data_IF_170231605485
#
_entry.id   IF_170231605485
#
_cell.length_a   1.000
_cell.length_b   1.000
_cell.length_c   1.000
_cell.angle_alpha   90.00
_cell.angle_beta   90.00
_cell.angle_gamma   90.00
#
_symmetry.space_group_name_H-M   'P 1'
#
loop_
_entity.id
_entity.type
_entity.pdbx_description
1 polymer ?
#
# COMPACT_ATOMS: atom_id res chain seq x y z
N UNK A 1 0.18 -7.85 -14.14
CA UNK A 1 0.88 -8.43 -13.50
C UNK A 1 -0.03 -7.57 -12.23
N UNK A 2 -0.07 -6.48 -12.20
CA UNK A 2 -1.13 -5.46 -11.47
C UNK A 2 -2.48 -5.82 -11.59
N UNK A 3 -3.30 -6.18 -12.77
CA UNK A 3 -4.15 -6.30 -12.78
C UNK A 3 -4.61 -7.55 -12.09
N UNK A 4 -3.66 -8.51 -12.39
CA UNK A 4 -3.88 -10.27 -12.02
C UNK A 4 -4.11 -10.26 -10.43
N UNK A 5 -3.22 -9.35 -10.10
CA UNK A 5 -2.87 -9.32 -8.30
C UNK A 5 -4.28 -9.00 -7.67
N UNK A 6 -4.58 -7.44 -8.23
CA UNK A 6 -5.77 -7.19 -7.21
C UNK A 6 -6.88 -8.26 -7.76
N UNK A 7 -7.32 -8.82 -9.18
CA UNK A 7 -8.57 -9.84 -9.57
C UNK A 7 -8.01 -10.90 -8.57
N UNK A 8 -7.09 -11.37 -8.35
CA UNK A 8 -6.55 -12.59 -7.28
C UNK A 8 -6.86 -11.94 -5.71
N UNK A 9 -6.54 -10.62 -5.56
CA UNK A 9 -6.89 -10.55 -4.51
C UNK A 9 -8.29 -9.68 -3.73
N UNK A 10 -8.98 -9.83 -4.48
CA UNK A 10 -10.41 -9.47 -4.35
C UNK A 10 -11.32 -10.62 -4.74
N UNK A 11 -11.09 -11.92 -5.09
CA UNK A 11 -11.47 -13.15 -4.83
C UNK A 11 -11.36 -14.09 -3.68
N UNK A 12 -9.74 -13.48 -3.31
CA UNK A 12 -9.60 -13.67 -1.61
C UNK A 12 -10.39 -13.16 -0.78
N UNK A 13 -10.35 -11.72 -0.80
CA UNK A 13 -11.43 -10.65 -0.48
C UNK A 13 -12.35 -11.56 0.35
N UNK A 14 -13.31 -11.67 -1.32
CA UNK A 14 -14.96 -12.14 -1.47
C UNK A 14 -15.12 -13.50 -0.83
N UNK A 15 -13.71 -14.19 -1.19
CA UNK A 15 -13.81 -15.46 -0.30
C UNK A 15 -13.84 -16.09 1.54
N UNK A 16 -13.07 -15.04 2.20
CA UNK A 16 -12.64 -14.39 3.29
C UNK A 16 -13.64 -13.25 3.89
N UNK A 17 -15.00 -13.14 3.59
CA UNK A 17 -15.73 -11.83 3.70
C UNK A 17 -15.11 -10.75 4.24
N UNK A 18 -14.57 -10.44 3.34
CA UNK A 18 -13.68 -8.89 3.92
C UNK A 18 -12.78 -8.97 4.87
N UNK A 19 -12.16 -10.36 5.32
CA UNK A 19 -10.78 -10.05 6.19
C UNK A 19 -9.79 -10.04 5.84
N UNK A 20 -9.21 -8.34 5.86
CA UNK A 20 -7.81 -8.03 5.37
C UNK A 20 -7.00 -8.78 5.46
N UNK A 21 -6.97 -9.39 6.49
CA UNK A 21 -5.35 -9.71 6.78
C UNK A 21 -5.35 -11.20 6.20
N UNK A 22 -6.58 -12.15 6.70
CA UNK A 22 -6.51 -13.23 5.89
C UNK A 22 -6.47 -13.29 4.39
N UNK A 23 -7.08 -12.56 3.82
CA UNK A 23 -7.24 -12.69 2.15
C UNK A 23 -5.60 -11.96 1.48
N UNK A 24 -5.32 -11.27 2.66
CA UNK A 24 -3.58 -10.97 2.03
C UNK A 24 -2.69 -12.22 2.46
N UNK A 25 -3.02 -13.32 3.40
CA UNK A 25 -1.99 -14.10 4.11
C UNK A 25 -2.55 -15.37 2.41
N UNK A 26 -3.41 -15.49 2.52
CA UNK A 26 -3.99 -16.79 1.44
C UNK A 26 -3.64 -15.99 0.36
N UNK A 27 -3.42 -14.75 -0.08
CA UNK A 27 -2.64 -14.57 -1.26
C UNK A 27 -1.35 -14.78 -1.69
N UNK A 28 -0.46 -14.54 -0.11
CA UNK A 28 0.56 -14.61 -0.10
C UNK A 28 1.37 -16.11 -0.36
N UNK A 29 0.22 -17.01 -0.03
CA UNK A 29 0.53 -18.71 -0.16
C UNK A 29 0.25 -18.66 -1.60
N UNK A 30 -0.99 -18.47 -2.28
CA UNK A 30 -0.63 -18.77 -3.81
C UNK A 30 0.25 -17.85 -4.88
N UNK A 31 0.83 -16.51 -4.56
CA UNK A 31 1.73 -15.70 -5.10
C UNK A 31 2.93 -17.16 -5.16
N UNK A 32 3.13 -16.69 -3.93
CA UNK A 32 4.17 -17.73 -3.79
C UNK A 32 4.92 -19.42 -4.28
N UNK A 33 3.34 -19.81 -4.53
CA UNK A 33 3.34 -21.82 -5.34
C UNK A 33 3.26 -21.27 -6.54
N UNK A 34 2.65 -19.92 -7.03
CA UNK A 34 2.21 -20.47 -8.57
C UNK A 34 3.95 -19.77 -9.47
N UNK A 35 4.45 -20.42 -10.03
CA UNK A 35 5.37 -20.22 -10.68
C UNK A 35 5.28 -19.26 -11.52
N UNK A 36 4.25 -18.65 -12.23
CA UNK A 36 4.15 -17.44 -13.05
C UNK A 36 4.24 -16.11 -12.37
N UNK A 37 2.98 -16.18 -11.01
CA UNK A 37 3.26 -15.34 -9.95
C UNK A 37 4.52 -14.92 -9.24
N UNK A 38 5.32 -15.91 -8.89
CA UNK A 38 6.46 -15.77 -8.48
C UNK A 38 7.40 -15.27 -8.94
N UNK A 39 7.44 -15.06 -10.21
CA UNK A 39 8.66 -14.12 -10.89
C UNK A 39 8.39 -12.73 -11.15
N UNK A 40 7.00 -12.03 -10.44
CA UNK A 40 6.96 -10.76 -10.67
C UNK A 40 7.76 -10.05 -9.95
N UNK A 41 8.29 -8.94 -9.58
CA UNK A 41 8.87 -8.26 -9.22
C UNK A 41 8.31 -7.51 -8.31
N UNK A 42 6.99 -7.65 -8.24
CA UNK A 42 5.64 -6.54 -7.60
C UNK A 42 5.57 -7.09 -6.10
N UNK A 43 5.10 -5.73 -5.56
CA UNK A 43 4.94 -5.45 -4.28
C UNK A 43 3.36 -5.18 -4.51
N UNK A 44 2.12 -5.57 -3.47
CA UNK A 44 0.97 -5.13 -3.52
C UNK A 44 0.88 -4.48 -1.92
N UNK A 45 0.17 -3.26 -2.22
CA UNK A 45 -0.07 -2.89 -0.66
C UNK A 45 -1.55 -2.74 -1.13
N UNK A 46 -2.26 -3.20 0.53
CA UNK A 46 -3.66 -3.18 0.72
C UNK A 46 -4.23 -2.83 1.50
N UNK A 47 -4.99 -2.14 2.28
CA UNK A 47 -5.37 -1.32 3.46
C UNK A 47 -7.14 -1.39 3.91
N UNK A 48 -7.81 -1.41 4.90
CA UNK A 48 -8.60 -1.02 5.15
C UNK A 48 -8.62 0.00 6.26
N UNK A 49 -10.14 0.16 7.01
CA UNK A 49 -9.78 0.77 8.69
C UNK A 49 -8.89 -0.01 9.42
N UNK A 50 -8.75 -1.32 9.55
CA UNK A 50 -8.56 -1.91 10.30
C UNK A 50 -6.83 -2.25 10.28
N UNK A 51 -6.16 -2.48 9.39
CA UNK A 51 -4.70 -2.52 9.03
C UNK A 51 -4.89 -2.33 7.34
N UNK A 52 -3.45 -1.93 7.22
CA UNK A 52 -2.57 -1.74 6.54
C UNK A 52 -1.00 -2.73 5.98
N UNK A 53 -1.19 -3.52 4.95
CA UNK A 53 -0.35 -4.54 4.44
C UNK A 53 0.33 -4.15 3.28
N UNK A 54 1.56 -4.91 3.33
CA UNK A 54 2.37 -5.12 2.28
C UNK A 54 2.21 -6.40 1.62
N UNK A 55 1.80 -6.82 0.90
CA UNK A 55 2.36 -8.51 0.14
C UNK A 55 3.20 -8.41 -0.95
N UNK A 56 4.40 -9.79 -1.02
CA UNK A 56 5.08 -10.00 -1.59
C UNK A 56 5.17 -11.08 -2.54
N UNK A 57 5.71 -11.59 -3.69
CA UNK A 57 5.94 -12.47 -3.89
C UNK A 57 6.67 -13.67 -3.79
N UNK A 58 7.64 -12.96 -2.94
CA UNK A 58 8.02 -14.30 -1.95
C UNK A 58 6.91 -14.82 -0.99
N UNK A 59 5.81 -14.45 -0.69
CA UNK A 59 4.85 -15.19 0.22
C UNK A 59 4.83 -14.22 1.41
N UNK A 60 5.81 -13.12 1.51
CA UNK A 60 5.73 -12.33 2.92
C UNK A 60 4.14 -11.42 2.56
N UNK A 61 4.03 -11.30 4.28
CA UNK A 61 3.05 -10.63 4.36
C UNK A 61 3.27 -9.49 5.72
N UNK A 62 3.41 -8.13 5.18
CA UNK A 62 4.37 -7.18 6.47
C UNK A 62 2.91 -5.94 6.52
N UNK A 63 2.99 -5.95 8.17
CA UNK A 63 2.84 -4.76 8.67
C UNK A 63 3.32 -3.56 8.60
N UNK A 64 3.66 -2.28 8.16
CA UNK A 64 4.45 -0.96 8.53
C UNK A 64 4.26 -0.30 9.95
N UNK A 65 5.08 -0.28 10.70
CA UNK A 65 4.93 0.84 11.44
C UNK A 65 3.75 2.27 11.14
N UNK A 66 3.37 2.33 12.08
CA UNK A 66 2.06 3.41 12.07
C UNK A 66 1.36 3.49 10.85
N UNK A 67 0.79 2.22 10.23
CA UNK A 67 0.33 2.00 9.14
C UNK A 67 0.70 2.78 7.68
N UNK A 68 1.92 3.40 7.82
CA UNK A 68 2.47 3.99 6.45
C UNK A 68 2.93 3.56 5.53
N UNK A 69 2.41 3.27 4.42
CA UNK A 69 2.86 2.82 2.83
C UNK A 69 3.52 3.60 1.87
N UNK A 70 4.77 3.68 1.63
CA UNK A 70 5.24 4.32 0.69
C UNK A 70 6.03 3.42 -0.77
N UNK A 71 5.51 3.58 -1.74
CA UNK A 71 6.61 3.06 -3.14
C UNK A 71 6.49 3.34 -3.98
N UNK A 72 7.50 3.17 -4.59
CA UNK A 72 7.82 3.64 -6.25
C UNK A 72 8.91 4.40 -5.42
N UNK A 73 9.14 5.60 -7.13
CA UNK A 73 10.92 6.08 -7.37
C UNK A 73 10.74 7.16 -6.02
N UNK A 74 9.81 8.48 -5.61
CA UNK A 74 9.59 8.82 -4.58
C UNK A 74 9.43 8.64 -3.52
N UNK A 75 9.29 7.01 -3.01
CA UNK A 75 8.34 6.28 -1.67
C UNK A 75 9.15 6.76 -0.65
N UNK A 76 10.94 6.43 -0.33
CA UNK A 76 11.57 7.09 0.45
C UNK A 76 11.38 8.61 0.86
N UNK A 77 10.94 9.17 -0.05
CA UNK A 77 10.91 10.82 0.54
C UNK A 77 9.86 11.19 0.92
N UNK A 78 8.49 10.39 -0.01
CA UNK A 78 7.58 10.62 0.46
C UNK A 78 6.91 9.75 1.97
N UNK A 79 7.89 8.80 2.08
CA UNK A 79 7.41 8.31 3.79
C UNK A 79 8.44 9.16 4.59
N UNK A 80 9.28 9.50 4.62
CA UNK A 80 10.26 10.33 5.50
C UNK A 80 9.19 11.43 5.50
N UNK A 81 8.45 12.22 4.80
CA UNK A 81 7.89 13.22 5.08
C UNK A 81 6.58 13.03 5.95
N UNK A 82 5.95 11.72 5.53
CA UNK A 82 4.84 11.46 6.02
C UNK A 82 5.18 11.21 7.37
N UNK A 83 5.94 10.35 7.64
CA UNK A 83 6.48 9.85 9.08
C UNK A 83 6.60 11.42 9.96
N UNK A 84 7.09 12.76 9.44
CA UNK A 84 7.71 13.69 9.85
C UNK A 84 6.31 14.15 10.84
N UNK A 85 5.70 14.08 9.51
CA UNK A 85 3.82 15.16 9.62
C UNK A 85 3.26 14.40 10.59
N UNK A 86 3.05 12.97 10.24
CA UNK A 86 1.87 12.26 11.79
C UNK A 86 2.65 12.34 13.05
N UNK A 87 4.14 12.50 13.08
CA UNK A 87 4.51 12.71 14.54
C UNK A 87 4.27 13.81 15.04
N UNK A 88 4.46 15.51 14.19
CA UNK A 88 4.79 16.27 14.76
C UNK A 88 3.41 17.47 14.16
N UNK A 89 2.59 17.13 13.73
CA UNK A 89 0.89 17.80 13.60
C UNK A 89 0.23 16.91 13.74
N UNK A 90 -1.08 17.89 13.56
CA UNK A 90 -2.71 17.50 13.73
C UNK A 90 -2.99 17.20 12.61
N UNK A 91 -2.58 17.01 11.44
CA UNK A 91 -3.17 16.83 9.78
C UNK A 91 -3.86 15.10 9.76
N UNK A 92 -4.60 15.59 9.10
CA UNK A 92 -5.79 14.47 8.49
C UNK A 92 -4.81 13.38 7.51
N UNK A 93 -4.80 12.35 7.25
CA UNK A 93 -4.31 11.31 6.74
C UNK A 93 -4.51 11.91 5.08
N UNK A 94 -5.15 12.09 4.60
CA UNK A 94 -5.41 13.34 3.12
C UNK A 94 -4.17 14.42 3.27
N UNK A 95 -3.98 15.33 4.37
CA UNK A 95 -3.24 16.26 4.07
C UNK A 95 -1.46 15.78 4.28
N UNK A 96 -1.43 14.75 4.65
CA UNK A 96 -0.36 14.07 5.03
C UNK A 96 0.10 13.33 4.02
N UNK A 97 -0.91 12.32 3.26
CA UNK A 97 -0.84 11.80 1.73
C UNK A 97 -0.09 12.95 0.93
N UNK A 98 -0.75 13.80 1.22
CA UNK A 98 -0.74 14.89 -0.34
C UNK A 98 0.46 15.73 -0.15
N UNK A 99 1.19 16.44 0.87
CA UNK A 99 1.90 17.14 1.24
C UNK A 99 3.35 16.37 1.19
N UNK A 100 3.48 14.90 1.46
CA UNK A 100 4.36 14.06 1.53
C UNK A 100 4.90 13.59 -0.58
N UNK A 101 3.39 13.79 -1.09
CA UNK A 101 3.89 13.07 -1.61
C UNK A 101 4.19 14.57 -3.24
N UNK A 102 4.13 15.86 -2.80
CA UNK A 102 4.08 16.91 -2.82
C UNK A 102 5.68 17.26 -2.90
N UNK A 103 6.22 17.11 -1.55
CA UNK A 103 7.34 17.03 -1.39
C UNK A 103 8.31 15.89 -2.12
N UNK A 104 8.01 14.70 -1.92
CA UNK A 104 8.30 14.07 -3.15
C UNK A 104 8.79 14.27 -4.39
N UNK A 105 7.84 14.56 -5.17
CA UNK A 105 7.82 15.10 -6.39
C UNK A 105 8.57 16.57 -6.39
N UNK A 106 9.43 17.32 -5.46
CA UNK A 106 10.39 18.32 -5.37
C UNK A 106 11.46 18.15 -5.16
N UNK A 107 11.76 16.49 -4.85
CA UNK A 107 13.08 16.27 -4.58
C UNK A 107 13.49 15.17 -5.71
N UNK A 108 12.16 14.37 -5.86
CA UNK A 108 12.57 12.89 -6.72
C UNK A 108 12.44 13.40 -8.42
N UNK A 109 13.53 13.08 -9.06
CA UNK A 109 13.31 13.59 -10.62
C UNK A 109 11.84 12.55 -11.60
N UNK A 110 11.64 11.73 -10.79
CA UNK A 110 10.89 10.40 -11.28
C UNK A 110 9.57 10.90 -10.72
N UNK A 111 9.40 11.58 -9.80
CA UNK A 111 8.00 11.80 -9.42
C UNK A 111 7.35 13.53 -9.88
N UNK A 112 6.24 13.60 -10.17
CA UNK A 112 5.76 15.10 -10.25
C UNK A 112 4.80 15.41 -9.34
N UNK A 113 4.27 16.07 -9.64
CA UNK A 113 2.89 17.22 -8.93
C UNK A 113 1.69 16.59 -9.31
N UNK A 114 1.76 15.77 -10.19
CA UNK A 114 0.10 15.44 -10.50
C UNK A 114 -0.04 14.28 -9.92
N UNK A 115 -1.21 14.52 -8.56
CA UNK A 115 -1.13 13.29 -7.63
C UNK A 115 -3.24 12.67 -7.65
N UNK A 116 -3.23 11.95 -7.60
CA UNK A 116 -4.62 11.25 -7.70
C UNK A 116 -4.61 10.82 -5.76
N UNK A 117 -5.61 11.39 -5.32
CA UNK A 117 -5.30 10.70 -4.12
C UNK A 117 -7.03 10.43 -3.85
N UNK A 118 -7.14 9.17 -3.52
CA UNK A 118 -8.33 8.29 -2.94
C UNK A 118 -8.95 7.99 -1.23
N UNK A 119 -9.73 8.03 -1.20
CA UNK A 119 -9.86 8.37 0.43
C UNK A 119 -10.64 7.16 1.11
N UNK A 120 -10.86 6.22 1.81
CA UNK A 120 -12.11 5.54 2.48
C UNK A 120 -12.82 6.30 3.19
N UNK A 121 -14.05 6.61 3.23
CA UNK A 121 -14.85 7.17 4.56
C UNK A 121 -14.94 5.96 5.34
N UNK A 122 -14.53 6.53 6.51
CA UNK A 122 -14.76 5.75 7.75
C UNK A 122 -15.99 6.19 8.45
N UNK A 123 -16.93 6.31 7.81
CA UNK A 123 -18.52 5.94 8.27
C UNK A 123 -18.47 4.76 9.11
N UNK A 124 -18.65 4.89 10.53
CA UNK A 124 -18.90 4.28 11.49
C UNK A 124 -20.41 4.42 11.63
#
# INVERSE_FOLDING_TARGET
>A
DAFTLFERFEAQLEKHQGHLVRAAVELAKDWRTDRSLSRLEAMLAVANKDASLIITGNGDVVEPEDGLIAMGSGGAFAQAAARALLLKTDLSAREIAETSLHIAGDICVFTNHNITIEEQDLVG
#
